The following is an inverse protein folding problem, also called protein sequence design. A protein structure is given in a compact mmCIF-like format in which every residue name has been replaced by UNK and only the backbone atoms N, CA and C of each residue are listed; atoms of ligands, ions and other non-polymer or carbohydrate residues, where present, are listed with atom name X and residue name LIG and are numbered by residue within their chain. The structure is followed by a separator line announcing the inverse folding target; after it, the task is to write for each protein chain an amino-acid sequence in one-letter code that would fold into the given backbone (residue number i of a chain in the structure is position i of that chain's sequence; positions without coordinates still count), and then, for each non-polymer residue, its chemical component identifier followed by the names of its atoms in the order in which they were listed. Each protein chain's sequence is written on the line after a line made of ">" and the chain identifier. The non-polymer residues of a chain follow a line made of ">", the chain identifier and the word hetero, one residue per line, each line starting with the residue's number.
data_IF_576348974997
#
_entry.id   IF_576348974997
#
_cell.length_a   1.000
_cell.length_b   1.000
_cell.length_c   1.000
_cell.angle_alpha   90.00
_cell.angle_beta   90.00
_cell.angle_gamma   90.00
#
_symmetry.space_group_name_H-M   'P 1'
#
loop_
_entity.id
_entity.type
_entity.pdbx_description
1 polymer ?
#
# COMPACT_ATOMS: atom_id res chain seq x y z
N UNK A 1 8.50 18.83 7.87
CA UNK A 1 7.69 18.73 7.56
C UNK A 1 7.63 17.64 6.07
N UNK A 2 7.69 16.59 6.45
CA UNK A 2 7.60 15.79 5.44
C UNK A 2 6.16 16.32 4.62
N UNK A 3 6.70 17.01 2.91
CA UNK A 3 5.39 16.71 2.35
C UNK A 3 4.46 15.54 2.11
N UNK A 4 3.40 15.91 1.75
CA UNK A 4 2.25 14.68 1.81
C UNK A 4 1.47 14.65 -0.01
N UNK A 5 1.81 13.48 -0.01
CA UNK A 5 1.60 13.16 -1.51
C UNK A 5 -0.22 12.71 -0.98
N UNK A 6 -0.95 12.58 -2.29
CA UNK A 6 -2.49 12.13 -2.54
C UNK A 6 -1.91 10.65 -3.13
N UNK A 7 -1.93 9.69 -3.06
CA UNK A 7 -2.02 8.59 -3.62
C UNK A 7 -3.48 7.43 -3.66
N UNK A 8 -4.03 7.63 -4.96
CA UNK A 8 -5.02 6.42 -5.24
C UNK A 8 -4.67 5.01 -4.95
N UNK A 9 -5.19 4.49 -4.12
CA UNK A 9 -5.25 2.60 -3.88
C UNK A 9 -6.84 2.30 -3.84
N UNK A 10 -6.74 1.44 -4.43
CA UNK A 10 -7.88 0.08 -3.91
C UNK A 10 -7.90 -0.30 -2.72
N UNK A 11 -8.76 -1.11 -2.27
CA UNK A 11 -8.63 -1.89 -0.94
C UNK A 11 -7.61 -2.83 -0.96
N UNK A 12 -8.27 -3.50 -2.52
CA UNK A 12 -6.82 -4.61 -2.55
C UNK A 12 -5.28 -4.26 -2.76
N UNK A 13 -4.96 -2.67 -3.08
CA UNK A 13 -3.82 -2.00 -2.81
C UNK A 13 -3.00 -2.10 -1.51
N UNK A 14 -4.49 -1.41 -1.09
CA UNK A 14 -3.82 -1.26 0.56
C UNK A 14 -3.69 -2.76 1.49
N UNK A 15 -4.65 -3.37 1.19
CA UNK A 15 -4.49 -5.12 1.83
C UNK A 15 -2.89 -5.75 1.61
N UNK A 16 -2.51 -5.58 0.05
CA UNK A 16 -1.31 -5.97 -0.43
C UNK A 16 -0.01 -5.12 0.64
N UNK A 17 -0.52 -3.93 0.27
CA UNK A 17 0.56 -3.01 0.94
C UNK A 17 1.21 -3.10 2.44
N UNK A 18 -0.11 -3.44 3.10
CA UNK A 18 0.00 -3.67 4.45
C UNK A 18 1.07 -5.99 4.73
N UNK A 19 0.01 -6.20 4.11
CA UNK A 19 0.70 -7.62 3.54
C UNK A 19 2.49 -7.73 3.36
N UNK A 20 2.61 -6.79 2.73
CA UNK A 20 3.81 -6.92 2.32
C UNK A 20 4.93 -5.88 3.45
N UNK A 21 4.85 -4.85 3.87
CA UNK A 21 5.38 -4.58 4.55
C UNK A 21 5.02 -5.06 6.39
N UNK A 22 4.03 -5.21 6.54
CA UNK A 22 3.89 -5.44 7.92
C UNK A 22 4.16 -7.48 7.72
N UNK A 23 3.19 -7.75 7.56
CA UNK A 23 2.95 -9.84 7.77
C UNK A 23 4.12 -10.19 7.59
N UNK A 24 4.43 -10.35 6.14
CA UNK A 24 5.43 -10.86 5.53
C UNK A 24 6.99 -10.09 5.29
N UNK A 25 7.38 -9.21 6.48
CA UNK A 25 8.75 -8.72 7.06
C UNK A 25 9.03 -8.44 8.44
N UNK A 26 7.64 -9.78 8.99
CA UNK A 26 7.72 -9.20 10.65
C UNK A 26 8.43 -8.61 11.70
N UNK A 27 7.87 -7.10 11.18
CA UNK A 27 8.52 -6.19 11.37
C UNK A 27 10.03 -5.38 11.36
N UNK A 28 10.66 -6.24 10.52
CA UNK A 28 12.13 -5.94 9.80
C UNK A 28 11.99 -4.09 9.36
N UNK A 29 10.72 -3.66 9.00
CA UNK A 29 10.64 -2.80 8.15
C UNK A 29 10.60 -1.51 8.89
N UNK A 30 11.25 -0.23 9.02
CA UNK A 30 10.82 0.26 10.17
C UNK A 30 9.89 1.35 9.51
N UNK A 31 9.37 2.42 10.28
CA UNK A 31 8.16 3.02 9.67
C UNK A 31 7.36 2.60 9.00
N UNK A 32 6.25 1.24 9.46
CA UNK A 32 5.38 0.67 9.38
C UNK A 32 4.65 0.89 10.95
N UNK A 33 4.64 1.66 11.19
CA UNK A 33 3.90 2.16 12.57
C UNK A 33 3.35 3.56 12.46
N UNK A 34 3.92 4.48 11.32
CA UNK A 34 3.25 5.98 11.02
C UNK A 34 1.67 6.12 10.77
N UNK A 35 1.46 7.00 11.14
CA UNK A 35 -0.32 7.45 11.00
C UNK A 35 -0.56 6.83 9.44
N UNK A 36 0.04 7.02 8.27
CA UNK A 36 -0.58 6.62 7.09
C UNK A 36 -0.53 4.97 7.37
N UNK A 37 0.17 3.97 7.66
CA UNK A 37 0.07 2.86 7.84
C UNK A 37 -1.27 2.82 9.10
N UNK A 38 -1.51 3.30 9.90
CA UNK A 38 -2.41 2.57 10.78
C UNK A 38 -3.80 3.33 10.35
N UNK A 39 -4.05 3.92 9.36
CA UNK A 39 -4.74 4.97 8.60
C UNK A 39 -5.57 3.50 7.75
N UNK A 40 -4.42 3.02 6.80
CA UNK A 40 -4.67 1.70 5.91
C UNK A 40 -5.02 0.55 7.05
N UNK A 41 -4.54 0.13 7.82
CA UNK A 41 -5.00 -0.56 9.07
C UNK A 41 -6.24 -0.83 9.05
N UNK A 42 -7.19 1.04 9.96
CA UNK A 42 -8.14 1.30 9.79
C UNK A 42 -8.92 1.19 8.87
N UNK A 43 -9.03 1.10 7.53
CA UNK A 43 -9.39 0.86 6.84
C UNK A 43 -9.51 -0.47 5.96
N UNK A 44 -8.97 -1.53 6.07
CA UNK A 44 -8.78 -3.11 6.41
C UNK A 44 -9.82 -3.63 7.27
N UNK A 45 -9.94 -2.81 8.22
CA UNK A 45 -10.69 -3.42 9.12
C UNK A 45 -12.46 -3.30 9.04
N UNK A 46 -12.90 -2.35 7.99
CA UNK A 46 -14.15 -1.74 7.52
C UNK A 46 -14.34 -2.86 6.85
N UNK A 47 -13.43 -4.25 6.51
CA UNK A 47 -13.84 -5.08 5.20
C UNK A 47 -15.16 -5.60 6.08
N UNK A 48 -16.46 -5.83 5.44
CA UNK A 48 -17.60 -6.88 5.52
C UNK A 48 -17.27 -7.96 5.74
N UNK A 49 -17.77 -8.50 7.08
CA UNK A 49 -17.70 -9.96 7.79
C UNK A 49 -18.67 -10.71 7.16
N UNK A 50 -19.77 -10.26 6.06
CA UNK A 50 -21.12 -11.26 5.70
C UNK A 50 -20.48 -11.83 4.73
N UNK A 51 -21.24 -12.62 4.97
CA UNK A 51 -20.98 -14.13 3.50
C UNK A 51 -21.51 -13.36 2.00
N UNK A 52 -21.68 -12.28 1.74
CA UNK A 52 -22.21 -11.10 0.72
C UNK A 52 -20.17 -11.20 -0.12
N UNK A 53 -20.46 -12.17 -1.16
CA UNK A 53 -19.93 -11.77 -2.35
C UNK A 53 -19.67 -10.56 -2.77
N UNK A 54 -21.32 -10.15 -2.81
CA UNK A 54 -21.07 -8.60 -3.57
C UNK A 54 -20.42 -7.58 -3.06
N UNK A 55 -20.94 -7.66 -1.87
CA UNK A 55 -20.45 -6.30 -1.24
C UNK A 55 -18.98 -6.72 -0.70
N UNK A 56 -18.41 -7.98 -0.58
CA UNK A 56 -16.88 -8.08 -0.67
C UNK A 56 -16.17 -7.68 -1.60
N UNK A 57 -16.82 -8.22 -3.16
CA UNK A 57 -15.83 -7.62 -4.06
C UNK A 57 -16.32 -6.14 -4.26
N UNK A 58 -17.25 -5.34 -3.94
CA UNK A 58 -17.16 -3.69 -4.15
C UNK A 58 -16.30 -3.22 -2.72
N UNK A 59 -16.22 -3.84 -1.80
CA UNK A 59 -15.37 -3.61 -1.11
C UNK A 59 -13.78 -3.68 -1.46
N UNK A 60 -13.58 -4.78 -1.85
CA UNK A 60 -11.77 -4.59 -2.73
C UNK A 60 -11.84 -3.48 -4.31
N UNK A 61 -12.69 -3.80 -4.91
CA UNK A 61 -12.78 -2.42 -5.81
C UNK A 61 -12.91 -1.18 -5.19
N UNK A 62 -13.20 -0.64 -4.25
CA UNK A 62 -12.63 0.56 -3.74
C UNK A 62 -11.95 0.90 -3.84
N UNK A 63 -11.73 2.40 -4.73
CA UNK A 63 -11.03 3.08 -4.46
C UNK A 63 -10.89 4.53 -3.47
N UNK A 64 -9.81 4.53 -3.22
CA UNK A 64 -9.26 5.07 -2.07
C UNK A 64 -8.28 6.71 -2.33
N UNK A 65 -8.33 7.73 -1.83
CA UNK A 65 -7.23 8.74 -1.87
C UNK A 65 -6.69 8.16 -0.05
N UNK A 66 -5.36 8.16 -0.40
CA UNK A 66 -4.28 8.26 0.93
C UNK A 66 -3.36 9.35 1.05
N UNK A 67 -3.52 10.42 1.63
CA UNK A 67 -2.45 11.30 1.96
C UNK A 67 -1.45 10.58 2.48
N UNK A 68 -0.37 10.30 2.37
CA UNK A 68 0.92 9.64 2.64
C UNK A 68 2.11 10.64 2.40
N UNK A 69 3.02 10.83 3.50
CA UNK A 69 4.14 11.24 3.60
C UNK A 69 5.02 11.07 2.21
N UNK A 70 6.29 11.67 2.29
CA UNK A 70 6.97 11.01 0.96
C UNK A 70 7.91 9.79 1.52
N UNK A 71 8.31 10.30 3.08
CA UNK A 71 8.99 8.95 3.79
C UNK A 71 8.24 7.84 3.73
N UNK A 72 6.85 7.60 3.78
CA UNK A 72 5.27 6.74 4.12
C UNK A 72 5.74 5.65 2.58
N UNK A 73 5.60 7.16 1.49
CA UNK A 73 5.85 5.76 0.28
C UNK A 73 7.08 6.23 -0.11
N UNK A 74 8.27 6.41 -0.08
CA UNK A 74 9.40 5.18 -0.10
C UNK A 74 9.59 3.89 0.69
N UNK A 75 8.71 4.07 2.21
CA UNK A 75 9.25 3.02 2.98
C UNK A 75 7.76 1.69 2.25
N UNK A 76 6.87 2.40 1.66
CA UNK A 76 6.05 1.20 0.66
C UNK A 76 6.62 0.94 -0.42
N UNK A 77 7.30 1.56 -1.54
CA UNK A 77 7.95 0.88 -2.29
C UNK A 77 9.25 0.08 -2.31
N UNK A 78 9.90 0.61 -1.38
CA UNK A 78 10.94 -0.32 -0.56
C UNK A 78 10.41 -1.74 -0.42
N UNK A 79 9.55 -2.14 0.28
CA UNK A 79 8.62 -3.05 0.66
C UNK A 79 8.21 -3.81 -0.44
N UNK A 80 7.51 -3.29 -1.39
CA UNK A 80 7.26 -4.12 -2.21
C UNK A 80 8.27 -4.49 -3.54
N UNK A 81 9.75 -3.68 -3.61
CA UNK A 81 10.24 -4.03 -4.70
C UNK A 81 11.74 -3.95 -4.27
N UNK A 82 12.20 -3.33 -3.49
CA UNK A 82 13.55 -3.33 -2.86
C UNK A 82 13.79 -4.52 -1.58
N UNK A 83 13.10 -5.23 -1.11
CA UNK A 83 13.65 -6.00 0.12
C UNK A 83 13.39 -7.23 -0.35
N UNK A 84 14.35 -8.61 -0.31
CA UNK A 84 13.71 -9.62 -0.36
C UNK A 84 13.10 -10.10 0.80
N UNK A 85 11.65 -10.39 0.14
CA UNK A 85 10.91 -10.84 2.09
C UNK A 85 11.68 -12.15 2.90
N UNK A 86 11.37 -12.07 3.97
CA UNK A 86 12.10 -12.72 4.64
C UNK A 86 11.97 -14.69 4.20
N UNK A 87 11.54 -15.12 3.13
CA UNK A 87 10.81 -16.47 2.68
C UNK A 87 11.89 -16.54 1.62
N UNK A 88 12.23 -15.37 0.90
CA UNK A 88 13.06 -15.69 -0.33
C UNK A 88 12.57 -15.82 -1.69
N UNK A 89 10.51 -15.26 -1.40
CA UNK A 89 10.01 -15.51 -2.42
C UNK A 89 10.06 -14.37 -3.07
N UNK A 90 10.04 -14.65 -4.69
CA UNK A 90 9.92 -13.32 -5.38
C UNK A 90 8.47 -12.62 -5.17
N UNK A 91 8.97 -11.22 -4.91
CA UNK A 91 8.38 -10.06 -4.93
C UNK A 91 7.11 -10.15 -5.56
N UNK A 92 6.06 -9.55 -4.69
CA UNK A 92 4.63 -9.17 -6.11
C UNK A 92 4.74 -8.85 -6.73
N UNK A 93 4.18 -9.20 -8.08
CA UNK A 93 3.80 -8.82 -9.75
C UNK A 93 3.55 -7.58 -9.46
N UNK A 94 2.97 -6.86 -8.43
CA UNK A 94 2.03 -5.76 -8.54
C UNK A 94 3.03 -4.37 -9.46
N UNK A 95 2.55 -4.29 -10.59
CA UNK A 95 3.07 -3.47 -10.92
C UNK A 95 2.44 -2.14 -10.90
N UNK A 96 2.33 -1.53 -9.89
CA UNK A 96 1.85 -0.49 -9.17
C UNK A 96 2.99 0.36 -8.65
N UNK A 97 3.42 1.30 -9.07
CA UNK A 97 4.59 1.83 -8.58
C UNK A 97 3.65 3.23 -7.63
N UNK A 98 4.16 3.57 -6.32
CA UNK A 98 3.31 3.85 -6.00
C UNK A 98 4.08 5.64 -5.98
N UNK A 99 5.42 6.04 -6.33
CA UNK A 99 5.42 7.13 -6.80
C UNK A 99 4.41 7.48 -7.89
N UNK A 100 4.51 8.72 -8.38
CA UNK A 100 4.29 9.06 -9.46
C UNK A 100 5.20 9.10 -10.36
N UNK A 101 5.60 8.72 -11.53
CA UNK A 101 6.34 8.78 -12.45
C UNK A 101 5.68 10.66 -12.57
N UNK A 102 7.29 11.43 -11.99
CA UNK A 102 7.13 12.54 -12.05
C UNK A 102 6.71 13.06 -13.43
N UNK A 103 4.95 13.99 -13.25
CA UNK A 103 4.58 15.05 -14.39
C UNK A 103 5.52 15.49 -14.90
N UNK A 104 5.70 14.87 -15.81
CA UNK A 104 7.35 15.38 -16.60
C UNK A 104 7.99 14.48 -17.55
N UNK A 105 7.46 13.37 -18.00
CA UNK A 105 7.80 13.06 -19.48
C UNK A 105 6.68 12.60 -20.38
N UNK A 106 5.71 13.62 -21.13
CA UNK A 106 5.38 13.52 -22.07
C UNK A 106 6.13 14.68 -23.38
N UNK A 107 6.91 14.32 -24.07
CA UNK A 107 7.34 15.31 -25.12
C UNK A 107 8.23 14.69 -25.82
N UNK A 108 8.54 14.01 -27.04
CA UNK A 108 9.23 13.87 -27.84
C UNK A 108 8.79 13.04 -28.96
#
# INVERSE_FOLDING_TARGET
>A
MSDKVTIPLTMYGVAEVLKWCIDRNNGRVPGVDTEGFKRMQALLAEKPTSNDYLALDQFWKKQIALELTEDEVSTIDRCLYDIPNFDNEPLPQIRHKFWPQAAGVASH
#
